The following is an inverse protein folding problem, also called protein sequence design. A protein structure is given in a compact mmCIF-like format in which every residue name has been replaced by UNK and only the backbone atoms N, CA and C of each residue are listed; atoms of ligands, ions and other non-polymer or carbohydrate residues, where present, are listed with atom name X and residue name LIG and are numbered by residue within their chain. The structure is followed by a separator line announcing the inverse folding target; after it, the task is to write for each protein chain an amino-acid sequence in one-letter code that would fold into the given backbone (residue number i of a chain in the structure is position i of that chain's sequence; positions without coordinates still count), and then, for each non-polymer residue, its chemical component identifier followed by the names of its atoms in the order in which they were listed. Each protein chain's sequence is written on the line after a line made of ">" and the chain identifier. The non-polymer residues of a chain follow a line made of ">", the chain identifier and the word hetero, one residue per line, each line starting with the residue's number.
data_IF_231388410226
#
_entry.id   IF_231388410226
#
_cell.length_a   1.000
_cell.length_b   1.000
_cell.length_c   1.000
_cell.angle_alpha   90.00
_cell.angle_beta   90.00
_cell.angle_gamma   90.00
#
_symmetry.space_group_name_H-M   'P 1'
#
loop_
_entity.id
_entity.type
_entity.pdbx_description
1 polymer ?
#
# COMPACT_ATOMS: atom_id res chain seq x y z
N UNK A 1 8.62 -10.07 -33.57
CA UNK A 1 7.22 -9.31 -34.19
C UNK A 1 7.39 -8.09 -34.01
N UNK A 2 7.02 -7.01 -34.99
CA UNK A 2 7.08 -5.47 -34.62
C UNK A 2 5.78 -5.22 -34.15
N UNK A 3 5.58 -4.74 -32.90
CA UNK A 3 4.41 -4.28 -32.74
C UNK A 3 3.96 -2.52 -33.65
N UNK A 4 3.12 -2.68 -34.19
CA UNK A 4 2.47 -1.58 -34.67
C UNK A 4 2.05 -0.30 -33.54
N UNK A 5 2.86 0.53 -33.41
CA UNK A 5 2.53 1.44 -32.46
C UNK A 5 0.93 2.00 -32.71
N UNK A 6 0.19 2.36 -32.02
CA UNK A 6 -1.02 2.84 -32.13
C UNK A 6 -0.38 4.26 -32.34
N UNK A 7 -0.69 5.08 -33.62
CA UNK A 7 -0.17 6.86 -33.66
C UNK A 7 -0.65 7.52 -32.49
N UNK A 8 -2.02 7.34 -32.25
CA UNK A 8 -3.11 7.79 -31.02
C UNK A 8 -3.04 7.28 -29.97
N UNK A 9 -2.13 6.71 -28.99
CA UNK A 9 -2.30 6.16 -28.18
C UNK A 9 -3.44 6.65 -26.83
N UNK A 10 -4.14 5.78 -26.04
CA UNK A 10 -4.99 6.36 -25.35
C UNK A 10 -4.66 7.32 -24.00
N UNK A 11 -5.03 8.33 -23.21
CA UNK A 11 -4.13 9.12 -22.21
C UNK A 11 -3.98 8.30 -21.07
N UNK A 12 -5.04 7.51 -21.30
CA UNK A 12 -4.97 6.24 -19.83
C UNK A 12 -3.58 4.86 -19.79
N UNK A 13 -3.42 5.06 -20.93
CA UNK A 13 -2.34 3.73 -20.97
C UNK A 13 -1.07 4.19 -20.03
N UNK A 14 -0.42 3.86 -19.88
CA UNK A 14 0.39 3.00 -18.73
C UNK A 14 2.10 2.59 -19.05
N UNK A 15 1.76 1.26 -20.36
CA UNK A 15 2.80 1.08 -20.58
C UNK A 15 2.71 0.48 -22.83
N UNK A 16 3.87 -0.26 -22.97
CA UNK A 16 3.46 -0.22 -24.24
C UNK A 16 3.30 -1.80 -24.82
N UNK A 17 2.57 -2.70 -23.97
CA UNK A 17 2.07 -4.00 -23.89
C UNK A 17 0.94 -4.05 -24.66
N UNK A 18 0.96 -4.82 -25.56
CA UNK A 18 -0.45 -5.17 -26.59
C UNK A 18 -1.27 -6.35 -25.69
N UNK A 19 -0.71 -7.18 -25.44
CA UNK A 19 -1.33 -8.47 -25.18
C UNK A 19 -1.16 -8.70 -22.91
N UNK A 20 -1.94 -8.91 -22.74
CA UNK A 20 -1.33 -9.77 -21.29
C UNK A 20 -2.25 -11.06 -21.22
N UNK A 21 -1.70 -11.99 -20.56
CA UNK A 21 -2.17 -13.20 -19.88
C UNK A 21 -2.91 -13.60 -18.79
N UNK A 22 -3.93 -14.30 -18.84
CA UNK A 22 -4.65 -14.61 -17.63
C UNK A 22 -4.65 -16.37 -17.43
N UNK A 23 -3.77 -16.58 -16.45
CA UNK A 23 -4.02 -18.32 -16.28
C UNK A 23 -4.99 -18.54 -15.21
N UNK A 24 -5.71 -19.71 -15.69
CA UNK A 24 -7.35 -19.72 -15.40
C UNK A 24 -7.47 -21.76 -15.34
N UNK A 25 -8.55 -22.14 -14.35
CA UNK A 25 -8.25 -23.61 -14.42
C UNK A 25 -9.95 -23.99 -15.69
N UNK A 26 -9.67 -24.94 -16.35
CA UNK A 26 -10.86 -24.86 -17.20
C UNK A 26 -12.51 -24.69 -17.00
N UNK A 27 -12.93 -24.66 -15.66
CA UNK A 27 -13.88 -24.48 -15.69
C UNK A 27 -14.28 -22.94 -15.42
N UNK A 28 -13.04 -22.52 -14.82
CA UNK A 28 -13.10 -20.91 -14.96
C UNK A 28 -12.96 -20.33 -16.21
N UNK A 29 -12.07 -21.02 -17.06
CA UNK A 29 -12.35 -20.39 -18.57
C UNK A 29 -13.80 -20.75 -19.45
N UNK A 30 -14.17 -21.56 -18.71
CA UNK A 30 -16.07 -22.07 -19.52
C UNK A 30 -16.75 -20.92 -18.79
N UNK A 31 -16.35 -20.41 -17.93
CA UNK A 31 -17.46 -19.43 -17.11
C UNK A 31 -16.91 -18.15 -17.60
N UNK A 32 -15.56 -18.03 -17.97
CA UNK A 32 -15.08 -16.61 -18.42
C UNK A 32 -16.05 -16.58 -19.55
N UNK A 33 -15.72 -17.51 -20.55
CA UNK A 33 -16.02 -17.16 -22.19
C UNK A 33 -18.06 -17.49 -21.75
N UNK A 34 -18.47 -17.88 -21.36
CA UNK A 34 -19.98 -17.60 -21.30
C UNK A 34 -20.53 -16.45 -20.32
N UNK A 35 -19.90 -16.11 -20.34
CA UNK A 35 -20.15 -14.43 -18.69
C UNK A 35 -19.74 -13.52 -19.66
N UNK A 36 -18.32 -13.56 -20.47
CA UNK A 36 -17.81 -12.65 -20.87
C UNK A 36 -17.23 -11.35 -19.38
N UNK A 37 -16.69 -12.40 -18.10
CA UNK A 37 -16.81 -11.24 -16.86
C UNK A 37 -15.43 -11.87 -16.24
N UNK A 38 -14.26 -10.95 -15.84
CA UNK A 38 -13.20 -11.67 -15.44
C UNK A 38 -13.38 -11.03 -13.72
N UNK A 39 -12.87 -12.62 -13.34
CA UNK A 39 -13.04 -12.10 -11.52
C UNK A 39 -11.78 -11.60 -11.17
N UNK A 40 -11.74 -10.36 -10.28
CA UNK A 40 -10.62 -10.16 -9.41
C UNK A 40 -10.56 -10.52 -8.46
N UNK A 41 -9.56 -11.28 -8.11
CA UNK A 41 -9.34 -12.34 -6.77
C UNK A 41 -8.72 -11.41 -5.67
N UNK A 42 -9.15 -11.55 -4.41
CA UNK A 42 -8.18 -11.09 -3.07
C UNK A 42 -7.06 -11.49 -2.86
N UNK A 43 -6.27 -10.70 -2.87
CA UNK A 43 -4.82 -11.08 -2.41
C UNK A 43 -4.18 -12.31 -1.22
N UNK A 44 -5.23 -12.84 -0.36
CA UNK A 44 -5.18 -14.24 0.20
C UNK A 44 -5.12 -15.50 -0.74
N UNK A 45 -5.32 -15.16 -1.79
CA UNK A 45 -5.00 -16.22 -2.90
C UNK A 45 -3.97 -16.43 -3.48
N UNK A 46 -3.58 -15.49 -3.67
CA UNK A 46 -2.16 -15.40 -4.24
C UNK A 46 -0.69 -16.06 -3.66
N UNK A 47 -0.06 -16.97 -4.27
CA UNK A 47 1.01 -18.03 -4.22
C UNK A 47 1.84 -17.47 -3.65
N UNK A 48 2.24 -16.38 -3.82
CA UNK A 48 3.22 -15.16 -3.53
C UNK A 48 3.59 -14.84 -1.79
N UNK A 49 4.70 -15.78 -1.49
CA UNK A 49 4.55 -15.18 0.11
C UNK A 49 5.21 -14.01 0.68
N UNK A 50 5.51 -13.12 -0.87
CA UNK A 50 6.17 -11.70 -0.62
C UNK A 50 5.15 -10.78 -0.54
N UNK A 51 4.13 -11.25 -1.35
CA UNK A 51 2.85 -9.95 -1.27
C UNK A 51 1.99 -9.66 -0.19
N UNK A 52 0.29 -8.93 -0.34
CA UNK A 52 0.12 -8.51 0.37
C UNK A 52 -0.58 -9.35 1.35
N UNK A 53 -0.05 -10.31 1.21
CA UNK A 53 -0.51 -11.41 2.83
C UNK A 53 0.12 -10.79 3.87
N UNK A 54 0.79 -10.38 3.99
CA UNK A 54 2.50 -10.43 4.88
C UNK A 54 1.46 -9.12 5.69
N UNK A 55 1.65 -9.79 6.97
CA UNK A 55 1.56 -8.62 8.34
C UNK A 55 2.07 -7.62 8.39
N UNK A 56 1.37 -6.47 8.61
CA UNK A 56 2.03 -5.21 8.77
C UNK A 56 3.16 -5.29 9.70
N UNK A 57 4.54 -5.37 9.55
CA UNK A 57 5.57 -5.40 10.64
C UNK A 57 6.24 -3.68 10.23
N UNK A 58 6.26 -2.96 10.81
CA UNK A 58 6.59 -1.62 11.35
C UNK A 58 8.10 -1.70 11.71
N UNK A 59 9.41 -0.50 11.13
CA UNK A 59 10.78 -1.04 12.04
C UNK A 59 10.83 -0.44 13.41
N UNK A 60 9.49 0.20 13.81
CA UNK A 60 9.59 0.47 15.06
C UNK A 60 8.95 0.34 15.93
N UNK A 61 8.77 0.30 16.86
CA UNK A 61 7.80 0.39 18.12
C UNK A 61 6.61 1.55 18.30
N UNK A 62 5.67 1.27 18.95
CA UNK A 62 4.71 2.50 19.73
C UNK A 62 5.72 3.43 20.39
N UNK A 63 6.41 2.59 21.25
CA UNK A 63 7.28 3.73 21.97
C UNK A 63 8.46 4.63 21.07
N UNK A 64 8.86 3.95 20.28
CA UNK A 64 10.03 5.08 19.11
C UNK A 64 9.15 5.89 18.29
N UNK A 65 7.85 5.63 18.27
CA UNK A 65 6.80 6.72 17.25
C UNK A 65 6.56 7.36 18.38
N UNK A 66 6.42 7.33 19.77
CA UNK A 66 5.38 8.48 20.88
C UNK A 66 6.88 9.35 21.02
N UNK A 67 8.18 8.48 20.74
CA UNK A 67 9.42 9.21 21.67
C UNK A 67 9.56 10.39 20.23
N UNK A 68 9.61 9.73 18.95
CA UNK A 68 9.46 11.20 18.16
C UNK A 68 8.37 11.86 18.26
N UNK A 69 6.91 11.31 18.35
CA UNK A 69 6.25 12.10 18.27
C UNK A 69 6.25 13.55 19.51
N UNK A 70 6.70 12.77 20.72
CA UNK A 70 7.20 14.26 22.01
C UNK A 70 8.43 15.08 21.05
N UNK A 71 9.24 14.53 20.55
CA UNK A 71 10.16 15.61 19.97
C UNK A 71 9.58 16.01 19.04
N UNK A 72 8.79 16.24 18.01
CA UNK A 72 8.71 16.82 17.00
C UNK A 72 7.54 17.98 17.61
N UNK A 73 6.63 17.13 18.94
CA UNK A 73 6.13 18.36 19.66
C UNK A 73 6.59 19.61 20.46
N UNK A 74 7.56 19.22 21.15
CA UNK A 74 8.84 20.00 21.42
C UNK A 74 9.30 20.96 20.72
N UNK A 75 9.60 20.70 19.29
CA UNK A 75 10.19 21.50 18.64
C UNK A 75 9.37 22.73 18.27
N UNK A 76 7.89 22.05 17.83
CA UNK A 76 7.13 22.88 17.72
C UNK A 76 6.24 23.69 19.06
N UNK A 77 6.06 23.24 20.12
CA UNK A 77 5.95 24.23 21.32
C UNK A 77 7.38 25.63 21.78
N UNK A 78 8.51 25.14 20.83
CA UNK A 78 9.78 26.40 20.90
C UNK A 78 9.12 27.04 19.71
N UNK A 79 8.87 27.01 18.48
CA UNK A 79 8.49 28.01 17.80
C UNK A 79 7.23 28.32 17.80
N UNK A 80 6.68 28.04 18.49
CA UNK A 80 4.98 28.27 18.74
C UNK A 80 4.21 28.55 17.82
N UNK A 81 4.10 28.16 16.72
CA UNK A 81 3.59 28.35 15.14
C UNK A 81 2.30 27.14 15.03
N UNK A 82 1.32 27.35 15.30
CA UNK A 82 -0.29 26.90 15.19
C UNK A 82 -0.62 25.99 13.77
N UNK A 83 0.21 26.63 12.63
CA UNK A 83 -0.24 26.70 11.45
C UNK A 83 0.25 25.57 10.81
N UNK A 84 1.63 25.08 11.33
CA UNK A 84 2.08 23.38 11.62
C UNK A 84 1.45 22.55 11.67
N UNK A 85 0.62 22.36 12.59
CA UNK A 85 -0.39 21.32 12.83
C UNK A 85 -1.96 21.69 12.60
N UNK A 86 -2.21 20.32 12.39
CA UNK A 86 -3.51 20.15 11.56
C UNK A 86 -4.60 19.27 12.47
N UNK A 87 -3.83 18.65 13.54
CA UNK A 87 -5.16 18.15 14.88
C UNK A 87 -5.51 19.03 15.81
N UNK A 88 -6.71 19.19 16.26
CA UNK A 88 -7.60 20.46 16.83
C UNK A 88 -6.51 20.72 18.05
N UNK A 89 -6.53 19.76 18.73
CA UNK A 89 -5.90 19.71 20.08
C UNK A 89 -4.32 20.60 20.59
N UNK A 90 -3.90 19.70 19.54
CA UNK A 90 -2.33 20.10 19.43
C UNK A 90 -2.05 21.53 18.65
N UNK A 91 -3.28 22.24 17.82
CA UNK A 91 -3.31 23.41 17.31
C UNK A 91 -3.73 24.43 18.26
N UNK A 92 -4.72 23.99 19.66
CA UNK A 92 -5.04 24.70 20.39
C UNK A 92 -3.58 24.74 21.62
N UNK A 93 -3.13 23.38 21.96
CA UNK A 93 -1.80 24.07 22.76
C UNK A 93 -0.85 25.03 22.28
N UNK A 94 -1.01 24.90 20.99
CA UNK A 94 0.68 25.75 20.34
C UNK A 94 -0.07 27.32 20.24
N UNK A 95 -1.26 27.58 19.62
CA UNK A 95 -1.76 29.04 20.19
C UNK A 95 -1.69 29.38 22.06
N UNK A 96 -2.06 28.37 22.80
CA UNK A 96 -1.56 28.58 24.01
C UNK A 96 0.16 28.89 24.16
N UNK A 97 0.44 27.59 23.44
CA UNK A 97 1.62 28.37 23.65
C UNK A 97 2.70 29.45 22.76
N UNK A 98 2.13 29.96 22.09
CA UNK A 98 2.44 31.08 21.35
C UNK A 98 2.30 32.68 22.04
N UNK A 99 1.10 32.56 22.97
CA UNK A 99 0.94 33.49 24.37
C UNK A 99 1.87 33.54 25.48
N UNK A 100 3.01 32.27 25.24
CA UNK A 100 3.52 31.98 26.24
C UNK A 100 5.21 32.79 26.44
N UNK A 101 5.85 33.25 27.61
CA UNK A 101 7.55 33.79 27.51
C UNK A 101 7.94 32.57 26.78
N UNK A 102 8.95 32.54 26.34
CA UNK A 102 10.49 31.89 25.78
C UNK A 102 11.01 30.85 26.44
N UNK A 103 10.72 31.43 27.65
CA UNK A 103 11.36 30.37 29.17
C UNK A 103 10.95 29.37 29.52
N UNK A 104 8.68 29.80 29.12
CA UNK A 104 8.32 29.02 29.57
C UNK A 104 7.69 27.76 28.58
N UNK A 105 7.94 28.37 27.11
CA UNK A 105 8.16 27.67 25.88
C UNK A 105 8.99 26.30 26.67
N UNK A 106 10.23 26.79 26.45
CA UNK A 106 11.75 25.74 26.65
C UNK A 106 11.04 25.38 27.74
N UNK A 107 10.61 25.26 29.12
CA UNK A 107 10.86 24.43 29.97
C UNK A 107 9.44 23.32 30.00
N UNK A 108 8.64 23.57 28.93
CA UNK A 108 7.49 23.00 28.39
C UNK A 108 8.32 21.75 27.33
N UNK A 109 8.51 22.22 26.39
CA UNK A 109 9.40 21.60 25.56
C UNK A 109 10.41 20.34 26.19
N UNK A 110 11.22 20.61 27.27
CA UNK A 110 12.15 20.03 28.15
C UNK A 110 11.39 19.09 28.96
N UNK A 111 10.49 19.66 29.47
CA UNK A 111 9.55 18.45 29.86
C UNK A 111 8.99 17.19 28.97
N UNK A 112 8.73 17.66 27.65
CA UNK A 112 7.98 16.72 26.34
C UNK A 112 9.38 15.57 26.40
N UNK A 113 10.36 16.11 26.28
CA UNK A 113 11.45 15.29 25.59
C UNK A 113 12.21 14.28 26.63
N UNK A 114 12.17 14.83 28.52
CA UNK A 114 12.71 14.77 29.30
C UNK A 114 12.01 13.03 29.73
N UNK A 115 10.40 13.06 29.27
CA UNK A 115 9.46 11.88 30.03
C UNK A 115 8.88 11.52 28.87
N UNK A 116 8.70 10.23 28.07
CA UNK A 116 7.93 10.13 26.79
C UNK A 116 6.85 9.51 27.65
N UNK A 117 6.15 9.23 28.44
CA UNK A 117 5.10 9.00 29.18
C UNK A 117 4.38 10.13 29.63
N UNK A 118 4.88 11.62 29.47
CA UNK A 118 4.01 12.71 29.09
C UNK A 118 2.39 11.93 28.41
N UNK A 119 1.45 12.22 28.84
CA UNK A 119 -0.04 12.21 27.69
C UNK A 119 0.19 13.08 26.96
N UNK A 120 1.06 12.92 25.66
CA UNK A 120 0.90 13.45 24.24
C UNK A 120 -0.29 13.28 23.35
N UNK A 121 -0.99 14.32 22.98
CA UNK A 121 -1.98 14.32 21.96
C UNK A 121 -1.44 13.44 20.72
N UNK A 122 -1.98 12.64 19.97
CA UNK A 122 -2.15 11.71 19.39
C UNK A 122 -0.76 10.40 19.62
N UNK A 123 -0.87 10.01 21.38
CA UNK A 123 -0.23 9.36 21.89
C UNK A 123 -0.79 7.60 21.61
N UNK A 124 0.08 6.66 21.10
CA UNK A 124 -0.35 5.28 20.96
C UNK A 124 0.03 4.37 21.59
N UNK A 125 -0.39 3.23 22.27
CA UNK A 125 -0.29 2.11 23.07
C UNK A 125 0.18 0.92 22.76
N UNK A 126 -0.15 0.52 21.17
CA UNK A 126 0.16 -0.13 20.35
C UNK A 126 -0.16 -0.35 18.67
N UNK A 127 0.54 -0.98 17.93
CA UNK A 127 0.15 -0.73 16.53
C UNK A 127 -0.96 -2.06 16.37
N UNK A 128 -1.59 -2.43 17.70
CA UNK A 128 -2.79 -3.37 17.66
C UNK A 128 -4.51 -3.27 16.75
N UNK A 129 -4.46 -1.74 16.84
CA UNK A 129 -5.69 -1.08 15.61
C UNK A 129 -5.30 -1.39 14.74
N UNK A 130 -4.06 -0.94 14.11
CA UNK A 130 -3.39 -1.05 12.55
C UNK A 130 -3.01 -2.48 12.30
N UNK A 131 -2.87 -3.36 13.08
CA UNK A 131 -3.04 -4.84 12.84
C UNK A 131 -4.43 -5.68 12.35
N UNK A 132 -5.73 -4.80 13.11
CA UNK A 132 -6.81 -5.12 13.27
C UNK A 132 -7.39 -4.66 11.86
N UNK A 133 -7.08 -3.71 11.59
CA UNK A 133 -7.77 -2.67 10.96
C UNK A 133 -7.06 -3.55 9.07
N UNK A 134 -5.59 -3.98 9.44
CA UNK A 134 -5.52 -4.68 7.83
C UNK A 134 -5.79 -5.94 7.76
N UNK A 135 -6.30 -6.49 8.99
CA UNK A 135 -6.95 -8.04 8.92
C UNK A 135 -8.39 -8.03 8.53
N UNK A 136 -8.69 -6.74 8.36
CA UNK A 136 -10.28 -6.36 7.40
C UNK A 136 -10.16 -6.00 6.52
N UNK A 137 -8.84 -4.85 6.20
CA UNK A 137 -9.35 -4.46 4.64
C UNK A 137 -8.39 -5.73 3.54
N UNK A 138 -7.41 -6.41 4.13
CA UNK A 138 -6.74 -7.24 2.64
C UNK A 138 -7.61 -8.26 2.30
N UNK A 139 -8.81 -8.95 3.30
CA UNK A 139 -9.83 -9.94 2.59
C UNK A 139 -10.61 -9.27 2.07
N UNK A 140 -10.83 -7.64 1.70
CA UNK A 140 -11.62 -6.91 1.07
C UNK A 140 -11.11 -6.27 -0.29
N UNK A 141 -9.85 -6.18 -0.05
CA UNK A 141 -8.87 -6.05 -1.50
C UNK A 141 -9.40 -6.67 -2.55
N UNK A 142 -9.03 -6.26 -4.04
CA UNK A 142 -9.67 -7.21 -5.13
C UNK A 142 -8.37 -6.86 -5.84
N UNK A 143 -7.44 -7.27 -6.68
CA UNK A 143 -6.72 -7.45 -7.44
C UNK A 143 -6.33 -8.36 -8.26
N UNK A 144 -6.61 -7.38 -10.21
CA UNK A 144 -6.57 -8.27 -11.62
C UNK A 144 -5.32 -9.07 -11.29
N UNK A 145 -4.61 -9.74 -11.16
CA UNK A 145 -3.16 -10.41 -11.99
C UNK A 145 -2.93 -10.52 -13.24
N UNK A 146 -2.23 -10.51 -13.68
CA UNK A 146 -2.16 -10.71 -15.45
C UNK A 146 -0.14 -11.18 -15.49
N UNK A 147 -0.47 -11.60 -16.90
CA UNK A 147 1.04 -12.47 -16.87
C UNK A 147 1.49 -11.28 -18.42
N UNK A 148 3.00 -11.37 -18.35
CA UNK A 148 3.99 -10.81 -19.65
C UNK A 148 3.68 -11.81 -20.83
N UNK A 149 3.56 -12.99 -20.09
CA UNK A 149 3.79 -14.41 -21.29
C UNK A 149 2.51 -15.08 -20.73
N UNK A 150 2.35 -16.04 -21.50
CA UNK A 150 1.65 -17.49 -21.26
C UNK A 150 2.21 -18.92 -21.45
N UNK A 151 3.99 -18.58 -20.98
CA UNK A 151 4.93 -19.75 -20.69
C UNK A 151 5.64 -19.90 -19.48
N UNK A 152 4.71 -18.77 -18.86
CA UNK A 152 5.51 -19.27 -17.08
C UNK A 152 5.11 -20.55 -16.73
N UNK A 153 6.16 -21.65 -16.40
CA UNK A 153 5.94 -22.96 -16.05
C UNK A 153 5.22 -22.58 -14.40
N UNK A 154 5.82 -21.82 -13.79
CA UNK A 154 5.50 -22.15 -11.99
C UNK A 154 3.44 -21.28 -12.02
N UNK A 155 3.72 -20.44 -13.15
CA UNK A 155 1.94 -19.81 -12.87
C UNK A 155 1.11 -20.79 -14.01
N UNK A 156 1.25 -22.03 -14.66
CA UNK A 156 0.51 -23.41 -15.54
C UNK A 156 0.56 -24.23 -13.82
N UNK A 157 1.60 -24.68 -13.48
CA UNK A 157 1.82 -24.83 -11.92
C UNK A 157 0.17 -24.35 -10.76
N UNK A 158 0.51 -23.11 -10.54
CA UNK A 158 -0.34 -22.72 -9.23
C UNK A 158 -1.76 -22.38 -10.14
N UNK A 159 -1.89 -21.90 -11.04
CA UNK A 159 -3.16 -21.06 -11.85
C UNK A 159 -4.17 -21.98 -12.87
N UNK A 160 -3.15 -22.77 -13.94
CA UNK A 160 -3.65 -23.35 -14.78
C UNK A 160 -4.30 -24.35 -14.48
N UNK A 161 -4.09 -25.39 -13.00
CA UNK A 161 -4.73 -26.46 -12.41
C UNK A 161 -3.53 -27.70 -12.95
N UNK A 162 -2.79 -27.47 -12.81
CA UNK A 162 -1.18 -28.21 -12.89
C UNK A 162 -0.78 -28.27 -14.37
N UNK A 163 -1.39 -27.36 -15.06
CA UNK A 163 -1.17 -27.63 -16.25
C UNK A 163 -1.99 -27.58 -17.53
N UNK A 164 -3.08 -28.59 -16.78
CA UNK A 164 -4.48 -28.70 -17.89
C UNK A 164 -5.55 -28.13 -17.58
N UNK A 165 -5.30 -26.40 -17.13
CA UNK A 165 -5.75 -25.73 -17.52
C UNK A 165 -6.07 -24.90 -18.67
N UNK A 166 -6.35 -23.73 -18.97
CA UNK A 166 -6.06 -22.60 -19.77
C UNK A 166 -5.41 -21.30 -19.45
N UNK A 167 -5.21 -20.47 -20.62
CA UNK A 167 -4.52 -19.25 -21.21
C UNK A 167 -5.61 -18.38 -21.54
N UNK A 168 -6.02 -17.05 -21.35
CA UNK A 168 -6.72 -16.31 -21.75
C UNK A 168 -5.76 -14.98 -22.46
N UNK A 169 -5.73 -14.93 -23.36
CA UNK A 169 -5.35 -14.03 -23.83
C UNK A 169 -6.06 -12.86 -23.67
N UNK A 170 -5.50 -11.00 -23.59
CA UNK A 170 -6.25 -10.06 -23.69
C UNK A 170 -5.62 -9.00 -24.49
N UNK A 171 -6.21 -8.50 -25.04
CA UNK A 171 -5.53 -7.42 -25.68
C UNK A 171 -5.84 -6.22 -24.96
N UNK A 172 -4.86 -5.44 -24.56
CA UNK A 172 -4.65 -4.14 -24.63
C UNK A 172 -5.12 -2.50 -25.53
N UNK A 173 -6.31 -2.98 -26.15
CA UNK A 173 -7.16 -2.06 -27.18
C UNK A 173 -7.80 -0.31 -26.88
N UNK A 174 -6.44 0.70 -26.89
CA UNK A 174 -6.57 2.05 -26.69
C UNK A 174 -8.16 2.78 -26.55
N UNK A 175 -8.87 2.11 -27.53
CA UNK A 175 -10.08 2.82 -27.99
C UNK A 175 -11.18 2.10 -27.10
N UNK A 176 -10.91 1.30 -26.45
CA UNK A 176 -12.27 0.84 -25.35
C UNK A 176 -11.96 1.17 -24.37
N UNK A 177 -10.97 2.01 -23.94
CA UNK A 177 -10.77 2.37 -22.15
C UNK A 177 -10.75 1.10 -21.26
N UNK A 178 -10.32 -0.01 -21.57
CA UNK A 178 -10.08 -1.00 -20.46
C UNK A 178 -9.27 -0.97 -19.57
N UNK A 179 -9.50 -1.46 -18.60
CA UNK A 179 -8.40 -1.69 -17.38
C UNK A 179 -7.15 -2.71 -17.81
N UNK A 180 -6.99 -3.20 -18.57
CA UNK A 180 -5.95 -3.45 -19.10
C UNK A 180 -4.79 -2.24 -19.49
N UNK A 181 -5.06 -1.03 -20.30
CA UNK A 181 -4.16 -0.02 -20.83
C UNK A 181 -3.80 0.29 -19.15
N UNK A 182 -4.20 0.29 -18.06
CA UNK A 182 -3.50 0.78 -16.60
C UNK A 182 -2.90 -0.51 -16.00
N UNK A 183 -2.57 -1.62 -16.65
CA UNK A 183 -1.53 -2.42 -15.91
C UNK A 183 -0.75 -1.88 -15.54
N UNK A 184 -0.20 -1.93 -14.07
CA UNK A 184 1.19 -2.15 -13.86
C UNK A 184 2.40 -2.62 -13.73
N UNK A 185 3.37 -3.37 -14.09
CA UNK A 185 4.19 -4.14 -13.84
C UNK A 185 4.68 -4.27 -12.43
N UNK A 186 4.39 -5.43 -11.95
CA UNK A 186 4.56 -5.18 -10.16
C UNK A 186 6.43 -5.48 -10.18
N UNK A 187 7.07 -4.83 -9.54
CA UNK A 187 8.55 -4.49 -9.32
C UNK A 187 8.91 -5.36 -8.21
N UNK A 188 9.16 -6.35 -8.19
CA UNK A 188 10.37 -7.00 -7.20
C UNK A 188 11.57 -6.27 -6.25
N UNK A 189 11.88 -6.16 -5.00
CA UNK A 189 13.20 -5.76 -5.10
C UNK A 189 13.85 -6.73 -3.53
N UNK A 190 14.85 -6.57 -3.51
CA UNK A 190 15.82 -7.96 -2.74
C UNK A 190 15.75 -7.66 -1.18
N UNK A 191 15.14 -6.49 -1.06
CA UNK A 191 14.83 -5.97 0.44
C UNK A 191 13.70 -5.71 1.09
N UNK A 192 13.40 -6.29 1.75
CA UNK A 192 11.65 -5.91 1.92
C UNK A 192 11.20 -4.71 2.00
N UNK A 193 10.13 -4.33 1.90
CA UNK A 193 9.45 -2.58 2.03
C UNK A 193 9.39 -2.82 3.56
N UNK A 194 10.04 -1.28 4.03
CA UNK A 194 10.01 -1.13 5.87
C UNK A 194 8.61 -1.68 6.59
N UNK A 195 7.41 -1.78 5.64
CA UNK A 195 6.26 -1.75 6.40
C UNK A 195 6.17 -3.42 6.79
N UNK A 196 7.05 -4.04 6.19
CA UNK A 196 7.38 -5.55 6.34
C UNK A 196 8.48 -6.19 7.28
N UNK A 197 9.36 -5.38 7.62
CA UNK A 197 10.99 -5.38 8.49
C UNK A 197 10.56 -4.77 9.89
N UNK A 198 10.54 -6.04 10.81
CA UNK A 198 10.41 -6.02 12.12
C UNK A 198 11.35 -4.88 13.08
N UNK A 199 11.37 -4.54 14.26
CA UNK A 199 12.24 -4.03 14.93
C UNK A 199 13.31 -4.84 15.10
N UNK A 200 14.53 -4.34 15.22
CA UNK A 200 15.98 -4.72 15.29
C UNK A 200 15.61 -5.50 17.08
#
# INVERSE_FOLDING_TARGET
>A
MTGTTNPNPSPRRMHDRRYFYKYVTTDVAKIVMATRKLRWSSPLKFNDPFDVTQQLRLPFSADDLNLALAQQLAALFETGDPTLVRQPLARTLLQFAGAMTPQSRAQVAAKLRSDPRVATPGRIDSFNELRIVWHEVVPRLRALCLSESYEIVPMWAHYAENGTGAVLEFEAIDHLDSVFLMARKVVYQDTPPAIATPPA
#
